data_IF_807917293047
#
_entry.id   IF_807917293047
#
_cell.length_a   1.000
_cell.length_b   1.000
_cell.length_c   1.000
_cell.angle_alpha   90.00
_cell.angle_beta   90.00
_cell.angle_gamma   90.00
#
_symmetry.space_group_name_H-M   'P 1'
#
loop_
_entity.id
_entity.type
_entity.pdbx_description
1 polymer ?
#
# COMPACT_ATOMS: atom_id res chain seq x y z
N UNK A 1 6.37 -7.29 -17.11
CA UNK A 1 6.17 -5.83 -17.64
C UNK A 1 7.47 -5.24 -17.72
N UNK A 2 7.79 -4.61 -16.45
CA UNK A 2 9.01 -3.70 -16.38
C UNK A 2 10.26 -3.63 -17.81
N UNK A 3 10.45 -5.01 -17.63
CA UNK A 3 11.64 -5.69 -18.75
C UNK A 3 11.36 -5.26 -19.90
N UNK A 4 10.29 -5.06 -20.59
CA UNK A 4 9.57 -5.14 -21.90
C UNK A 4 9.62 -3.17 -21.91
N UNK A 5 9.24 -2.33 -20.81
CA UNK A 5 9.12 -1.34 -20.90
C UNK A 5 10.50 -0.35 -20.76
N UNK A 6 11.42 -0.83 -20.17
CA UNK A 6 12.55 -0.32 -19.46
C UNK A 6 13.40 0.29 -20.70
N UNK A 7 13.70 -0.19 -21.74
CA UNK A 7 14.02 0.10 -23.14
C UNK A 7 12.99 1.13 -23.66
N UNK A 8 11.75 1.21 -23.76
CA UNK A 8 10.97 2.23 -24.22
C UNK A 8 11.52 3.90 -23.38
N UNK A 9 11.85 3.74 -22.42
CA UNK A 9 12.14 4.72 -21.26
C UNK A 9 13.08 5.35 -21.06
N UNK A 10 14.54 4.90 -21.77
CA UNK A 10 15.65 4.62 -21.67
C UNK A 10 16.19 6.63 -22.07
N UNK A 11 15.58 7.09 -23.22
CA UNK A 11 15.55 8.36 -23.92
C UNK A 11 14.96 9.44 -23.39
N UNK A 12 13.50 9.41 -22.89
CA UNK A 12 13.05 9.99 -22.63
C UNK A 12 12.71 10.40 -21.17
N UNK A 13 13.22 8.89 -20.14
CA UNK A 13 12.92 9.16 -18.55
C UNK A 13 11.78 8.51 -18.31
N UNK A 14 10.89 8.52 -17.14
CA UNK A 14 9.84 8.60 -16.57
C UNK A 14 9.68 8.01 -15.45
N UNK A 15 8.69 7.81 -14.71
CA UNK A 15 7.99 7.13 -13.56
C UNK A 15 7.59 5.74 -13.31
N UNK A 16 7.98 4.43 -12.96
CA UNK A 16 7.42 3.69 -12.83
C UNK A 16 6.81 2.87 -11.34
N UNK A 17 5.95 3.01 -10.96
CA UNK A 17 5.17 2.80 -9.68
C UNK A 17 4.17 1.32 -9.50
N UNK A 18 5.17 0.62 -8.71
CA UNK A 18 4.56 -0.71 -8.77
C UNK A 18 3.60 -0.95 -7.52
N UNK A 19 2.64 -1.41 -7.49
CA UNK A 19 1.81 -1.75 -6.49
C UNK A 19 2.19 -3.27 -5.52
N UNK A 20 3.03 -2.81 -4.48
CA UNK A 20 3.36 -3.67 -3.53
C UNK A 20 1.97 -4.00 -2.19
N UNK A 21 2.14 -3.85 -0.89
CA UNK A 21 1.60 -3.92 0.32
C UNK A 21 1.99 -3.57 1.34
N UNK A 22 1.42 -3.15 2.57
CA UNK A 22 2.18 -2.70 3.91
C UNK A 22 2.33 -4.16 4.20
N UNK A 23 2.16 -5.46 3.83
CA UNK A 23 2.27 -7.06 4.08
C UNK A 23 3.67 -7.40 2.99
N UNK A 24 4.41 -6.58 2.15
CA UNK A 24 5.46 -6.57 2.33
C UNK A 24 6.71 -6.07 2.41
N UNK A 25 6.20 -4.68 3.72
CA UNK A 25 6.90 -4.40 5.07
C UNK A 25 7.12 -4.70 5.69
N UNK A 26 5.37 -5.76 6.45
CA UNK A 26 5.95 -6.49 7.58
C UNK A 26 4.97 -7.24 7.62
N UNK A 27 4.61 -8.54 7.79
CA UNK A 27 4.55 -9.86 7.82
C UNK A 27 2.67 -9.93 8.22
N UNK A 28 1.66 -10.39 7.43
CA UNK A 28 0.80 -10.82 7.72
C UNK A 28 0.26 -12.36 8.08
N UNK A 29 -0.41 -12.68 9.54
CA UNK A 29 -0.42 -13.85 9.50
C UNK A 29 -1.31 -14.88 8.33
N UNK A 30 -0.86 -16.14 8.18
CA UNK A 30 -0.75 -16.87 7.43
C UNK A 30 -0.86 -16.79 5.52
N UNK A 31 -0.11 -15.45 5.58
CA UNK A 31 0.12 -15.11 4.06
C UNK A 31 1.73 -15.11 3.58
N UNK A 32 2.21 -16.32 4.25
CA UNK A 32 3.66 -16.27 3.23
C UNK A 32 4.17 -15.78 2.12
N UNK A 33 3.70 -16.63 0.95
CA UNK A 33 3.82 -16.09 -0.05
C UNK A 33 3.29 -14.70 -0.25
N UNK A 34 2.55 -14.16 0.16
CA UNK A 34 1.97 -12.92 -0.63
C UNK A 34 2.85 -12.35 0.06
N UNK A 35 3.12 -12.26 1.63
CA UNK A 35 4.32 -11.73 2.16
C UNK A 35 5.62 -11.48 1.14
N UNK A 36 6.19 -12.35 0.78
CA UNK A 36 7.36 -12.84 0.19
C UNK A 36 7.32 -11.73 -1.03
N UNK A 37 6.32 -12.07 -2.20
CA UNK A 37 5.62 -11.51 -3.46
C UNK A 37 5.96 -10.43 -3.18
N UNK A 38 5.41 -9.61 -2.27
CA UNK A 38 5.30 -8.02 -1.96
C UNK A 38 6.27 -7.70 -1.50
N UNK A 39 6.91 -8.22 -0.24
CA UNK A 39 8.29 -7.54 -0.48
C UNK A 39 9.42 -7.89 -1.46
N UNK A 40 9.35 -8.81 -2.21
CA UNK A 40 10.14 -8.54 -3.55
C UNK A 40 9.60 -7.87 -4.07
N UNK A 41 8.75 -7.32 -4.48
CA UNK A 41 8.10 -6.05 -5.29
C UNK A 41 8.83 -4.83 -4.92
N UNK A 42 8.79 -4.43 -3.75
CA UNK A 42 9.72 -3.27 -3.00
C UNK A 42 10.88 -3.56 -3.33
N UNK A 43 11.49 -4.29 -2.98
CA UNK A 43 13.03 -4.64 -2.91
C UNK A 43 13.80 -4.63 -4.79
N UNK A 44 12.95 -4.99 -5.88
CA UNK A 44 13.24 -5.19 -6.97
C UNK A 44 12.67 -3.71 -7.21
N UNK A 45 11.35 -2.62 -7.08
CA UNK A 45 11.44 -1.47 -7.18
C UNK A 45 12.54 -0.60 -7.01
N UNK A 46 13.60 -0.70 -5.73
CA UNK A 46 14.53 -0.36 -5.15
C UNK A 46 15.57 -0.51 -6.86
N UNK A 47 15.84 -2.07 -6.57
CA UNK A 47 16.90 -1.89 -7.34
C UNK A 47 16.45 -1.18 -9.04
N UNK A 48 15.43 -1.20 -9.65
CA UNK A 48 15.48 -0.57 -10.94
C UNK A 48 15.64 0.70 -10.23
N UNK A 49 15.39 1.49 -9.25
CA UNK A 49 15.89 3.26 -9.16
C UNK A 49 16.92 3.57 -8.90
N UNK A 50 17.83 2.35 -8.49
CA UNK A 50 19.53 2.49 -8.86
C UNK A 50 20.20 2.13 -10.08
N UNK A 51 19.51 1.29 -10.85
CA UNK A 51 19.69 0.62 -11.91
C UNK A 51 19.79 2.01 -12.87
N UNK A 52 18.66 2.46 -13.18
CA UNK A 52 18.00 3.25 -14.00
C UNK A 52 17.40 4.86 -13.83
N UNK A 53 18.23 5.45 -12.88
CA UNK A 53 18.18 6.79 -12.42
C UNK A 53 18.54 7.43 -13.28
N UNK A 54 19.89 7.21 -13.72
CA UNK A 54 20.37 7.91 -14.17
C UNK A 54 20.13 8.48 -15.67
N UNK A 55 19.34 7.19 -16.23
CA UNK A 55 18.07 7.60 -17.80
C UNK A 55 16.91 8.43 -17.20
N UNK A 56 16.81 9.33 -15.70
CA UNK A 56 15.82 9.92 -14.95
C UNK A 56 14.32 9.26 -15.24
N UNK A 57 14.77 8.05 -15.17
CA UNK A 57 13.49 6.80 -14.77
C UNK A 57 13.52 7.01 -13.25
N UNK A 58 12.38 7.19 -12.78
CA UNK A 58 12.18 7.09 -10.70
C UNK A 58 11.70 5.40 -10.87
N UNK A 59 11.49 4.85 -10.06
CA UNK A 59 11.02 4.09 -9.57
C UNK A 59 10.27 3.50 -7.94
N UNK A 60 8.97 3.90 -7.53
CA UNK A 60 8.43 3.60 -6.78
C UNK A 60 7.86 2.61 -6.16
N UNK A 61 7.55 2.17 -5.25
CA UNK A 61 6.26 1.27 -4.53
C UNK A 61 5.73 1.93 -3.80
N UNK A 62 3.94 1.68 -4.61
CA UNK A 62 2.83 1.89 -3.07
C UNK A 62 2.67 1.05 -2.46
N UNK A 63 2.60 0.91 -1.01
CA UNK A 63 2.19 -0.12 0.22
C UNK A 63 0.74 0.48 0.63
N UNK A 64 0.09 -0.01 0.09
CA UNK A 64 -1.69 -0.04 0.54
C UNK A 64 -1.97 -0.48 1.66
N UNK A 65 -2.44 -0.38 2.03
CA UNK A 65 -3.43 -0.92 3.36
C UNK A 65 -4.86 -1.80 2.99
N UNK A 66 -5.49 -1.77 3.72
CA UNK A 66 -6.70 -2.65 3.65
C UNK A 66 -7.75 -1.43 2.79
N UNK A 67 -7.74 -1.91 1.44
CA UNK A 67 -8.62 -0.49 0.36
C UNK A 67 -10.02 -1.26 0.05
N UNK A 68 -11.02 -1.01 0.06
CA UNK A 68 -12.64 -1.52 -0.24
C UNK A 68 -12.15 -1.37 -1.98
N UNK A 69 -12.45 -2.47 -2.04
CA UNK A 69 -12.32 -2.77 -4.03
C UNK A 69 -13.23 -4.36 -3.79
N UNK A 70 -13.38 -4.53 -4.85
CA UNK A 70 -13.88 -6.22 -5.68
C UNK A 70 -13.16 -7.22 -5.23
N UNK A 71 -12.07 -7.04 -4.92
CA UNK A 71 -10.85 -8.16 -4.43
C UNK A 71 -11.28 -8.18 -2.57
N UNK A 72 -11.55 -7.55 -1.91
CA UNK A 72 -11.88 -7.31 -0.67
C UNK A 72 -13.17 -8.11 -0.59
N UNK A 73 -14.11 -8.01 -1.17
CA UNK A 73 -15.69 -8.54 -1.40
C UNK A 73 -15.14 -10.29 -1.35
N UNK A 74 -14.68 -10.45 -2.78
CA UNK A 74 -14.48 -11.99 -3.00
C UNK A 74 -13.23 -12.91 -1.58
N UNK A 75 -12.89 -11.73 -0.72
CA UNK A 75 -11.75 -12.73 -0.14
C UNK A 75 -12.71 -12.52 1.44
N UNK A 76 -13.21 -11.37 1.98
CA UNK A 76 -13.50 -11.09 3.01
C UNK A 76 -15.18 -11.30 3.14
N UNK A 77 -16.12 -11.57 2.26
CA UNK A 77 -17.50 -11.52 1.78
C UNK A 77 -17.54 -9.60 1.47
N UNK A 78 -19.13 -9.65 1.18
CA UNK A 78 -19.45 -8.11 0.98
C UNK A 78 -19.82 -6.99 2.32
N UNK A 79 -19.72 -6.17 1.86
CA UNK A 79 -20.77 -5.56 2.97
C UNK A 79 -21.78 -5.71 3.51
N UNK A 80 -22.63 -6.29 2.84
CA UNK A 80 -23.81 -7.06 3.00
C UNK A 80 -24.20 -7.97 3.86
N UNK A 81 -22.82 -8.83 3.76
CA UNK A 81 -23.24 -10.19 4.40
C UNK A 81 -22.36 -9.97 5.58
N UNK A 82 -22.56 -10.83 7.28
CA UNK A 82 -22.04 -10.87 7.91
C UNK A 82 -20.48 -11.57 7.83
N UNK A 83 -19.77 -11.68 7.50
CA UNK A 83 -18.29 -12.32 6.95
C UNK A 83 -17.54 -10.96 6.59
N UNK A 84 -17.92 -10.44 5.66
CA UNK A 84 -17.46 -8.75 5.27
C UNK A 84 -18.51 -8.00 6.09
N UNK A 85 -18.72 -7.82 6.58
CA UNK A 85 -19.44 -6.81 7.83
C UNK A 85 -18.36 -7.37 9.30
N UNK A 86 -18.27 -8.31 9.39
CA UNK A 86 -17.05 -8.56 10.07
C UNK A 86 -15.54 -7.79 10.17
N UNK A 87 -15.26 -8.75 9.13
CA UNK A 87 -14.26 -7.97 8.39
C UNK A 87 -13.99 -6.51 8.29
N UNK A 88 -14.68 -5.55 7.88
CA UNK A 88 -14.47 -4.49 7.42
C UNK A 88 -14.48 -4.01 9.33
N UNK A 89 -14.96 -4.13 9.89
CA UNK A 89 -15.44 -3.83 11.42
C UNK A 89 -14.03 -4.07 11.89
N UNK A 90 -13.51 -5.10 11.85
CA UNK A 90 -11.94 -5.45 12.31
C UNK A 90 -10.86 -4.41 11.68
N UNK A 91 -11.28 -4.20 10.34
CA UNK A 91 -10.23 -3.43 9.51
C UNK A 91 -10.00 -2.00 10.18
N UNK A 92 -11.61 -1.31 10.71
CA UNK A 92 -11.72 -0.49 10.78
C UNK A 92 -11.22 -0.49 12.41
N UNK A 93 -11.66 -0.92 12.74
CA UNK A 93 -10.66 -0.83 14.86
C UNK A 93 -9.67 -0.87 13.94
N UNK A 94 -8.59 -1.56 13.62
CA UNK A 94 -7.33 -1.77 13.58
C UNK A 94 -6.37 -0.62 13.01
N UNK A 95 -7.04 0.23 12.04
CA UNK A 95 -6.71 1.41 11.34
C UNK A 95 -7.03 2.56 11.76
N UNK A 96 -5.83 3.39 12.16
CA UNK A 96 -5.94 4.66 13.08
C UNK A 96 -7.15 6.11 12.50
N UNK A 97 -6.80 5.63 11.09
CA UNK A 97 -8.13 6.64 10.90
C UNK A 97 -9.56 6.16 10.35
N UNK A 98 -10.09 4.72 11.32
CA UNK A 98 -11.12 4.15 11.52
C UNK A 98 -12.08 3.94 10.43
N UNK A 99 -11.22 3.55 9.10
CA UNK A 99 -11.60 3.56 7.70
C UNK A 99 -11.08 2.65 6.83
N UNK A 100 -11.37 1.95 6.38
CA UNK A 100 -10.60 1.43 4.69
C UNK A 100 -10.51 2.52 4.15
N UNK A 101 -9.55 2.63 3.49
CA UNK A 101 -8.94 3.54 2.29
C UNK A 101 -9.75 2.94 0.74
N UNK A 102 -10.08 3.91 -0.10
CA UNK A 102 -10.42 3.91 -1.44
C UNK A 102 -9.80 3.82 -2.70
N UNK A 103 -10.45 3.24 -3.67
CA UNK A 103 -9.52 3.17 -5.16
C UNK A 103 -9.10 4.20 -5.59
N UNK A 104 -9.85 5.58 -4.82
CA UNK A 104 -9.60 6.92 -5.33
C UNK A 104 -8.11 7.37 -4.78
N UNK A 105 -8.05 7.58 -3.40
CA UNK A 105 -7.19 7.99 -2.61
C UNK A 105 -5.93 6.87 -3.00
N UNK A 106 -5.59 5.89 -3.35
CA UNK A 106 -4.64 5.09 -3.84
C UNK A 106 -4.35 6.01 -5.47
N UNK A 107 -4.95 5.70 -6.38
CA UNK A 107 -4.67 6.77 -7.36
C UNK A 107 -4.35 8.08 -7.30
N UNK A 108 -5.01 9.08 -6.50
CA UNK A 108 -3.92 10.19 -5.83
C UNK A 108 -2.92 9.92 -5.74
N UNK A 109 -2.16 9.03 -5.18
CA UNK A 109 -0.93 8.43 -4.56
C UNK A 109 0.03 8.93 -5.95
N UNK A 110 -0.91 7.42 -6.48
CA UNK A 110 -0.08 7.16 -8.03
C UNK A 110 -0.14 8.24 -8.59
N UNK A 111 -1.03 9.57 -8.65
CA UNK A 111 -0.66 10.97 -9.92
C UNK A 111 0.22 11.36 -9.58
N UNK A 112 0.15 11.38 -7.98
CA UNK A 112 1.40 12.47 -7.07
C UNK A 112 3.06 11.80 -7.77
N UNK A 113 2.94 10.17 -7.77
CA UNK A 113 4.19 9.75 -7.60
C UNK A 113 4.28 10.22 -9.59
N UNK A 114 3.88 9.64 -10.42
CA UNK A 114 3.47 9.68 -11.50
C UNK A 114 3.76 11.29 -11.64
N UNK A 115 3.98 12.49 -11.29
CA UNK A 115 4.40 13.56 -11.87
C UNK A 115 5.62 14.19 -11.53
N UNK A 116 5.74 15.38 -11.91
CA UNK A 116 6.64 16.10 -11.95
C UNK A 116 7.42 16.58 -10.06
N UNK A 117 6.05 16.89 -9.70
CA UNK A 117 5.98 17.09 -8.47
C UNK A 117 6.65 16.27 -7.40
N UNK A 118 6.88 14.73 -7.89
CA UNK A 118 7.73 14.09 -7.03
C UNK A 118 8.88 13.48 -7.74
N UNK A 119 9.86 14.40 -8.08
CA UNK A 119 10.96 14.22 -9.42
C UNK A 119 11.87 14.07 -8.12
N UNK A 120 12.45 14.23 -7.20
CA UNK A 120 13.28 13.45 -6.36
C UNK A 120 12.67 12.28 -5.49
N UNK A 121 11.99 11.82 -5.75
CA UNK A 121 11.13 10.87 -5.09
C UNK A 121 11.64 9.76 -5.70
N UNK A 122 12.26 8.25 -5.57
CA UNK A 122 12.92 7.21 -6.23
C UNK A 122 13.14 5.97 -5.11
N UNK A 123 12.99 4.80 -5.45
CA UNK A 123 13.44 4.18 -4.35
C UNK A 123 12.76 3.77 -3.14
N UNK A 124 11.12 4.32 -2.92
CA UNK A 124 10.88 4.34 -1.93
C UNK A 124 9.51 3.65 -2.11
N UNK A 125 9.16 3.08 -0.71
CA UNK A 125 7.73 2.75 -0.34
C UNK A 125 7.27 2.96 -0.03
N UNK A 126 6.11 3.53 -0.44
CA UNK A 126 5.20 4.72 0.11
C UNK A 126 3.82 3.85 0.89
N UNK A 127 3.73 4.11 2.14
CA UNK A 127 2.45 3.35 2.77
C UNK A 127 1.05 4.30 2.55
N UNK A 128 0.03 4.18 1.97
CA UNK A 128 -1.03 4.05 2.07
C UNK A 128 -1.91 3.36 2.82
N UNK A 129 -2.10 3.32 3.81
CA UNK A 129 -2.51 2.58 4.95
C UNK A 129 -3.77 2.99 5.86
N UNK A 130 -3.88 4.43 6.15
CA UNK A 130 -4.62 4.38 7.21
C UNK A 130 -3.89 4.43 8.59
N UNK A 131 -2.88 4.26 8.89
CA UNK A 131 -1.38 4.15 9.75
C UNK A 131 -1.64 3.12 10.35
N UNK A 132 -2.25 1.69 9.85
CA UNK A 132 -2.17 0.59 10.42
C UNK A 132 -0.68 0.69 10.45
N UNK A 133 0.53 0.48 9.97
CA UNK A 133 1.64 0.31 10.78
C UNK A 133 2.88 1.49 10.85
N UNK A 134 2.07 2.16 11.59
CA UNK A 134 2.23 3.81 12.47
C UNK A 134 2.78 3.05 13.83
N UNK A 135 1.73 2.30 14.65
CA UNK A 135 1.89 2.08 15.66
C UNK A 135 2.78 1.00 16.20
N UNK A 136 3.89 0.60 17.21
CA UNK A 136 4.25 -0.44 17.85
C UNK A 136 3.40 -1.17 18.84
N UNK A 137 2.55 -0.63 19.38
CA UNK A 137 1.56 -1.69 20.26
C UNK A 137 -0.13 -1.16 19.92
N UNK A 138 -1.10 -1.83 19.62
CA UNK A 138 -2.54 -0.96 19.32
C UNK A 138 -2.86 -1.26 21.26
N UNK A 139 -2.68 0.15 21.58
CA UNK A 139 -3.33 0.93 22.59
C UNK A 139 -4.64 -0.11 23.12
N UNK A 140 -5.12 -0.12 22.33
CA UNK A 140 -6.51 -1.03 23.12
C UNK A 140 -6.82 -2.10 23.57
N UNK A 141 -5.46 -3.23 23.06
CA UNK A 141 -4.94 -4.72 23.95
C UNK A 141 -4.41 -4.10 25.38
N UNK A 142 -4.41 -2.73 25.81
CA UNK A 142 -4.43 -2.52 27.12
C UNK A 142 -5.67 -1.61 27.79
N UNK A 143 -6.64 -1.79 27.20
CA UNK A 143 -7.94 -1.46 27.59
C UNK A 143 -8.01 -0.04 27.50
N UNK A 144 -7.33 0.36 26.64
CA UNK A 144 -7.36 1.72 26.70
C UNK A 144 -8.43 2.47 25.85
N UNK A 145 -9.80 2.93 26.21
CA UNK A 145 -11.31 3.60 25.89
C UNK A 145 -11.06 4.75 25.30
N UNK A 146 -9.44 5.20 25.07
CA UNK A 146 -9.72 6.70 24.08
C UNK A 146 -9.90 6.41 22.43
N UNK A 147 -10.24 5.09 22.19
CA UNK A 147 -10.05 4.74 21.07
C UNK A 147 -11.66 4.64 20.78
N UNK A 148 -12.78 4.01 21.65
CA UNK A 148 -14.14 3.81 22.14
C UNK A 148 -14.88 5.06 21.20
N UNK A 149 -14.09 6.41 21.58
CA UNK A 149 -14.92 7.62 21.10
C UNK A 149 -14.63 8.69 19.64
N UNK A 150 -14.36 7.97 19.03
CA UNK A 150 -14.10 8.56 17.55
C UNK A 150 -15.13 8.23 16.80
N UNK A 151 -16.27 7.31 16.70
CA UNK A 151 -17.49 6.91 16.25
C UNK A 151 -18.58 7.92 16.18
N UNK A 152 -18.01 9.25 16.39
CA UNK A 152 -19.22 10.36 16.02
C UNK A 152 -19.32 11.30 14.88
#
# INVERSE_FOLDING_TARGET
VTKFLLPLMMDNGGSIINTASFSGQAADLYRSGYNAAKGGVINFTKSIAIEYGRENIRANAIAPGTIETPLVDNLAGTSEDEAGKTFRGNQKWVTPLGRLGTPDEVGKLVSFLASDDSSFITGESIRIDGGVMAYTWPGEMLGDDRWKHSTK
#
